data_IF_363939269426
#
_entry.id   IF_363939269426
#
_cell.length_a   1.000
_cell.length_b   1.000
_cell.length_c   1.000
_cell.angle_alpha   90.00
_cell.angle_beta   90.00
_cell.angle_gamma   90.00
#
_symmetry.space_group_name_H-M   'P 1'
#
loop_
_entity.id
_entity.type
_entity.pdbx_description
1 polymer ?
#
# COMPACT_ATOMS: atom_id res chain seq x y z
N UNK A 1 22.08 4.85 -10.05
CA UNK A 1 21.54 4.23 -8.47
C UNK A 1 21.06 5.01 -7.94
N UNK A 2 19.58 4.73 -7.44
CA UNK A 2 18.83 5.77 -6.76
C UNK A 2 19.41 5.86 -5.40
N UNK A 3 19.64 6.43 -4.37
CA UNK A 3 19.74 6.64 -3.11
C UNK A 3 18.68 5.69 -2.22
N UNK A 4 19.08 4.81 -0.81
CA UNK A 4 17.96 4.80 -0.11
C UNK A 4 16.39 5.35 0.09
N UNK A 5 15.35 5.77 0.22
CA UNK A 5 14.68 6.39 0.71
C UNK A 5 14.48 6.28 2.10
N UNK A 6 14.50 7.25 3.22
CA UNK A 6 15.12 7.18 4.18
C UNK A 6 13.56 8.01 5.19
N UNK A 7 13.43 7.96 6.60
CA UNK A 7 12.34 8.27 7.50
C UNK A 7 10.86 7.79 7.47
N UNK A 8 10.92 6.62 6.64
CA UNK A 8 10.14 6.38 7.04
C UNK A 8 9.71 5.13 8.61
N UNK A 9 10.56 4.88 9.12
CA UNK A 9 11.07 4.67 10.23
C UNK A 9 10.55 5.31 11.66
N UNK A 10 10.14 6.71 11.46
CA UNK A 10 10.24 7.76 12.16
C UNK A 10 8.64 8.04 12.21
N UNK A 11 7.98 7.17 10.59
CA UNK A 11 6.46 7.51 10.65
C UNK A 11 5.81 7.13 11.65
N UNK A 12 4.00 7.49 12.24
CA UNK A 12 3.50 7.08 12.45
C UNK A 12 2.95 5.57 12.54
N UNK A 13 2.40 4.60 12.65
CA UNK A 13 1.33 3.28 12.25
C UNK A 13 -0.09 3.91 12.36
N UNK A 14 -0.46 4.32 11.23
CA UNK A 14 -1.90 4.64 10.65
C UNK A 14 -2.79 3.86 10.50
N UNK A 15 -4.13 3.42 10.22
CA UNK A 15 -4.47 2.98 9.78
C UNK A 15 -4.03 2.39 8.08
N UNK A 16 -4.52 1.17 8.00
CA UNK A 16 -4.51 1.26 6.12
C UNK A 16 -5.36 1.82 5.41
N UNK A 17 -6.65 1.88 5.97
CA UNK A 17 -7.58 3.81 4.80
C UNK A 17 -6.71 4.32 4.83
N UNK A 18 -6.21 5.13 6.16
CA UNK A 18 -5.15 6.45 6.35
C UNK A 18 -3.85 6.03 5.27
N UNK A 19 -3.78 4.87 5.28
CA UNK A 19 -1.97 4.67 4.40
C UNK A 19 -2.66 4.70 3.10
N UNK A 20 -3.45 4.61 2.75
CA UNK A 20 -4.15 4.69 1.21
C UNK A 20 -4.67 5.67 0.70
N UNK A 21 -5.10 6.61 1.47
CA UNK A 21 -5.67 8.03 0.94
C UNK A 21 -5.00 8.92 -0.22
N UNK A 22 -3.98 8.82 0.01
CA UNK A 22 -2.71 9.53 -0.65
C UNK A 22 -2.66 9.40 -1.97
N UNK A 23 -2.77 7.80 -2.12
CA UNK A 23 -2.87 6.64 -3.57
C UNK A 23 -4.04 6.59 -4.28
N UNK A 24 -5.37 7.70 -3.36
CA UNK A 24 -6.37 7.48 -4.54
C UNK A 24 -6.42 8.18 -5.77
N UNK A 25 -5.11 8.77 -5.67
CA UNK A 25 -5.06 9.79 -7.17
C UNK A 25 -4.44 8.97 -8.48
N UNK A 26 -3.67 8.13 -7.53
CA UNK A 26 -2.80 7.41 -8.90
C UNK A 26 -3.27 5.99 -8.99
N UNK A 27 -3.68 5.55 -8.08
CA UNK A 27 -4.50 3.87 -8.11
C UNK A 27 -6.08 3.84 -7.84
N UNK A 28 -6.89 4.03 -8.81
CA UNK A 28 -8.21 3.98 -8.71
C UNK A 28 -9.06 2.56 -8.17
N UNK A 29 -9.77 3.42 -7.65
CA UNK A 29 -10.21 2.70 -5.68
C UNK A 29 -9.53 1.97 -4.99
N UNK A 30 -8.09 2.44 -4.42
CA UNK A 30 -7.49 1.88 -3.43
C UNK A 30 -8.09 1.87 -2.00
N UNK A 31 -8.61 2.83 -2.13
CA UNK A 31 -9.35 2.92 -0.79
C UNK A 31 -10.45 1.93 -0.41
N UNK A 32 -11.38 1.89 -1.38
CA UNK A 32 -12.86 1.23 -1.55
C UNK A 32 -11.69 -0.25 -1.37
N UNK A 33 -11.09 -0.23 -2.13
CA UNK A 33 -10.01 -2.29 -1.38
C UNK A 33 -10.08 -2.35 -0.88
N UNK A 34 -9.21 -1.22 -0.05
CA UNK A 34 -8.39 -1.35 1.13
C UNK A 34 -9.89 -1.73 2.25
N UNK A 35 -10.88 -0.63 2.30
CA UNK A 35 -11.62 -1.42 3.14
C UNK A 35 -12.31 -2.67 2.78
N UNK A 36 -12.55 -3.17 1.85
CA UNK A 36 -13.50 -4.30 1.66
C UNK A 36 -12.56 -5.21 1.43
N UNK A 37 -10.91 -5.14 1.79
CA UNK A 37 -10.16 -6.22 2.07
C UNK A 37 -9.94 -6.84 3.49
N UNK A 38 -9.55 -5.42 4.30
CA UNK A 38 -10.19 -5.22 5.78
C UNK A 38 -11.11 -5.94 6.29
N UNK A 39 -11.94 -5.50 5.74
CA UNK A 39 -13.37 -6.18 6.11
C UNK A 39 -13.38 -7.75 6.04
N UNK A 40 -12.85 -8.34 4.93
CA UNK A 40 -13.05 -10.06 4.57
C UNK A 40 -11.30 -10.48 5.41
N UNK A 41 -10.70 -9.86 5.96
CA UNK A 41 -9.90 -10.07 6.81
C UNK A 41 -9.66 -10.26 8.75
N UNK A 42 -10.56 -11.26 9.08
CA UNK A 42 -11.38 -12.16 10.04
C UNK A 42 -10.24 -11.81 10.52
N UNK A 43 -9.78 -13.77 10.65
CA UNK A 43 -8.44 -14.42 11.27
C UNK A 43 -6.80 -14.29 10.60
N UNK A 44 -6.63 -12.77 10.69
CA UNK A 44 -5.39 -12.95 10.26
C UNK A 44 -4.24 -13.88 10.99
N UNK A 45 -3.10 -14.30 10.69
CA UNK A 45 -2.14 -15.18 11.30
C UNK A 45 -1.78 -14.50 12.26
N UNK A 46 -1.58 -14.69 13.89
CA UNK A 46 -1.04 -15.02 14.98
C UNK A 46 -0.20 -13.76 15.39
N UNK A 47 0.61 -13.70 13.92
CA UNK A 47 2.01 -12.42 14.09
C UNK A 47 1.34 -11.24 13.63
N UNK A 48 0.21 -11.33 12.93
CA UNK A 48 0.29 -9.85 11.99
C UNK A 48 -1.67 -9.26 12.72
N UNK A 49 -1.91 -7.87 12.70
CA UNK A 49 -2.42 -7.44 12.69
C UNK A 49 -3.31 -7.32 11.66
N UNK A 50 -4.63 -6.99 11.32
CA UNK A 50 -5.42 -6.90 10.68
C UNK A 50 -4.99 -6.12 9.56
N UNK A 51 -4.53 -5.21 9.75
CA UNK A 51 -4.10 -3.99 8.78
C UNK A 51 -2.70 -4.44 7.82
N UNK A 52 -1.92 -4.98 9.01
CA UNK A 52 -1.01 -5.77 7.99
C UNK A 52 -1.37 -7.05 7.07
N UNK A 53 -2.35 -7.93 7.31
CA UNK A 53 -2.45 -8.64 7.13
C UNK A 53 -3.74 -8.20 5.48
N UNK A 54 -4.44 -7.09 5.95
CA UNK A 54 -4.93 -6.49 4.71
C UNK A 54 -4.44 -5.69 3.75
N UNK A 55 -3.02 -5.47 4.25
CA UNK A 55 -1.86 -4.60 3.21
C UNK A 55 -1.79 -5.49 2.07
N UNK A 56 -1.30 -6.90 2.59
CA UNK A 56 -0.28 -7.59 1.99
C UNK A 56 -1.24 -8.36 0.64
N UNK A 57 -2.74 -8.53 1.10
CA UNK A 57 -4.12 -8.84 0.11
C UNK A 57 -4.17 -7.78 -1.09
N UNK A 58 -4.15 -6.46 -0.36
CA UNK A 58 -4.37 -5.28 -1.38
C UNK A 58 -3.10 -5.18 -1.87
N UNK A 59 -2.27 -5.19 -1.62
CA UNK A 59 -0.88 -5.54 -2.79
C UNK A 59 -0.60 -6.52 -3.37
N UNK A 60 -1.64 -7.60 -2.97
CA UNK A 60 -1.22 -8.52 -4.00
C UNK A 60 -2.58 -8.94 -4.91
N UNK A 61 -3.11 -7.90 -4.79
CA UNK A 61 -4.54 -7.91 -5.57
C UNK A 61 -4.70 -8.03 -6.87
N UNK A 62 -4.86 -8.98 -7.50
CA UNK A 62 -5.06 -8.72 -8.77
C UNK A 62 -5.97 -7.61 -9.72
N UNK A 63 -6.02 -6.78 -10.38
CA UNK A 63 -6.76 -6.24 -10.90
C UNK A 63 -6.64 -6.39 -12.51
N UNK A 64 -8.05 -6.18 -13.07
CA UNK A 64 -8.28 -6.35 -14.76
C UNK A 64 -8.48 -5.06 -14.91
N UNK A 65 -8.02 -3.92 -15.82
CA UNK A 65 -6.46 -4.82 -16.54
C UNK A 65 -4.85 -4.60 -15.27
N UNK A 66 -4.29 -5.52 -15.43
CA UNK A 66 -3.17 -5.72 -14.57
C UNK A 66 -2.61 -4.20 -14.22
N UNK A 67 -2.12 -3.55 -15.35
CA UNK A 67 -2.06 -2.21 -15.10
C UNK A 67 -2.48 -1.32 -14.64
N UNK A 68 -3.71 -1.60 -13.42
CA UNK A 68 -4.13 -0.91 -12.88
C UNK A 68 -3.85 -1.35 -11.35
N UNK A 69 -3.18 -2.21 -11.41
CA UNK A 69 -3.48 -2.88 -9.98
C UNK A 69 -2.08 -1.86 -8.83
N UNK A 70 -2.67 -2.32 -7.80
CA UNK A 70 -1.62 -1.13 -6.66
C UNK A 70 -0.41 -1.94 -7.13
N UNK A 71 0.55 -3.04 -6.97
CA UNK A 71 1.58 -3.73 -7.04
C UNK A 71 2.10 -3.02 -8.31
N UNK A 72 1.43 -2.97 -9.64
CA UNK A 72 2.17 -2.26 -10.82
C UNK A 72 2.32 -1.15 -10.64
N UNK A 73 0.85 0.15 -10.22
CA UNK A 73 1.67 1.03 -10.04
C UNK A 73 2.67 1.75 -9.21
N UNK A 74 2.37 1.56 -8.20
CA UNK A 74 3.39 1.74 -7.25
C UNK A 74 4.77 0.98 -6.80
N UNK A 75 5.19 -0.35 -7.91
CA UNK A 75 6.28 -0.68 -7.65
C UNK A 75 7.26 0.37 -8.81
N UNK A 76 5.99 0.72 -10.10
CA UNK A 76 6.65 1.14 -11.25
C UNK A 76 6.88 2.82 -10.66
N UNK A 77 6.17 3.07 -9.81
CA UNK A 77 6.56 4.57 -9.52
C UNK A 77 7.90 4.53 -8.19
N UNK A 78 8.33 3.39 -7.18
CA UNK A 78 9.32 3.00 -6.53
C UNK A 78 10.87 3.67 -7.14
N UNK A 79 10.61 2.82 -8.73
CA UNK A 79 11.23 2.40 -9.85
C UNK A 79 11.91 3.98 -10.65
N UNK A 80 10.60 4.92 -10.65
CA UNK A 80 10.86 5.91 -11.09
C UNK A 80 11.90 7.34 -10.42
N UNK A 81 11.79 8.31 -10.85
CA UNK A 81 12.65 9.58 -10.17
C UNK A 81 11.47 10.20 -8.88
N UNK A 82 10.49 9.93 -9.85
CA UNK A 82 9.37 10.19 -8.81
C UNK A 82 9.06 9.68 -7.63
N UNK A 83 9.77 8.59 -7.09
CA UNK A 83 9.72 8.15 -5.52
C UNK A 83 9.32 8.16 -4.81
N UNK A 84 9.94 9.75 -4.97
CA UNK A 84 9.67 10.57 -3.61
C UNK A 84 8.25 11.48 -3.54
N UNK A 85 7.34 10.96 -4.57
CA UNK A 85 5.91 11.71 -4.63
C UNK A 85 5.15 10.31 -4.09
N UNK A 86 5.84 9.24 -4.10
CA UNK A 86 5.06 8.09 -3.29
C UNK A 86 4.39 8.31 -2.01
N UNK A 87 3.53 8.51 -1.51
CA UNK A 87 3.30 9.10 0.00
C UNK A 87 3.14 7.64 1.12
N UNK A 88 4.31 8.10 1.99
CA UNK A 88 4.76 8.03 3.03
C UNK A 88 4.34 6.90 3.75
N UNK A 89 2.98 7.10 4.14
CA UNK A 89 2.23 5.91 4.54
C UNK A 89 2.03 4.81 4.48
N UNK A 90 1.50 4.54 2.86
CA UNK A 90 1.78 2.88 2.50
C UNK A 90 2.69 1.84 2.58
N UNK A 91 3.77 2.57 2.28
CA UNK A 91 5.04 2.07 2.57
C UNK A 91 5.43 1.13 3.71
N UNK A 92 4.85 1.70 5.00
CA UNK A 92 5.42 1.18 6.36
C UNK A 92 4.76 -0.65 6.03
N UNK A 93 3.88 -0.73 5.64
CA UNK A 93 2.82 -1.88 5.42
C UNK A 93 3.96 -2.88 4.23
N UNK A 94 4.97 -2.55 3.55
CA UNK A 94 5.56 -3.45 2.18
C UNK A 94 6.92 -3.26 2.13
N UNK A 95 8.00 -2.53 3.31
CA UNK A 95 8.86 -2.11 3.50
C UNK A 95 9.49 -2.91 4.38
#
# INVERSE_FOLDING_TARGET
>A
MLAPIEGYEDMPIVSLEEAVKPLVAIVPKVGHNAFIVKQNCKNPADILTTDESASIILYTYESVPQKNSLYTIFNDTLRSEYRKKLIRGFCIYVL
#
